data_IF_088469660838
#
_entry.id   IF_088469660838
#
_cell.length_a   1.000
_cell.length_b   1.000
_cell.length_c   1.000
_cell.angle_alpha   90.00
_cell.angle_beta   90.00
_cell.angle_gamma   90.00
#
_symmetry.space_group_name_H-M   'P 1'
#
loop_
_entity.id
_entity.type
_entity.pdbx_description
1 polymer ?
#
# COMPACT_ATOMS: atom_id res chain seq x y z
N UNK A 1 -25.79 -17.02 -22.35
CA UNK A 1 -24.44 -16.50 -23.03
C UNK A 1 -23.54 -16.45 -22.21
N UNK A 2 -22.25 -17.50 -22.22
CA UNK A 2 -21.29 -17.62 -21.22
C UNK A 2 -19.71 -16.39 -22.09
N UNK A 3 -19.69 -15.36 -21.44
CA UNK A 3 -18.12 -14.44 -22.03
C UNK A 3 -17.42 -15.27 -21.45
N UNK A 4 -16.71 -15.84 -22.41
CA UNK A 4 -14.84 -16.47 -21.94
C UNK A 4 -14.44 -15.03 -22.26
N UNK A 5 -13.78 -14.55 -20.45
CA UNK A 5 -13.02 -13.96 -20.82
C UNK A 5 -11.29 -14.33 -20.65
N UNK A 6 -10.33 -14.23 -22.14
CA UNK A 6 -9.42 -15.28 -21.71
C UNK A 6 -7.96 -14.63 -21.18
N UNK A 7 -7.62 -15.59 -20.31
CA UNK A 7 -6.87 -15.26 -19.57
C UNK A 7 -5.46 -15.61 -20.22
N UNK A 8 -4.68 -14.11 -20.22
CA UNK A 8 -3.06 -14.12 -20.51
C UNK A 8 -2.25 -13.99 -19.21
N UNK A 9 -1.70 -15.14 -18.95
CA UNK A 9 -0.62 -15.42 -17.67
C UNK A 9 0.72 -14.36 -17.88
N UNK A 10 0.52 -13.35 -17.21
CA UNK A 10 2.26 -12.74 -17.55
C UNK A 10 2.76 -12.29 -15.84
N UNK A 11 3.43 -13.52 -16.02
CA UNK A 11 4.61 -13.61 -15.27
C UNK A 11 5.45 -12.24 -14.97
N UNK A 12 5.24 -11.56 -13.77
CA UNK A 12 6.07 -10.58 -13.27
C UNK A 12 7.17 -11.47 -12.80
N UNK A 13 8.07 -11.84 -13.01
CA UNK A 13 9.28 -12.11 -12.72
C UNK A 13 9.86 -10.87 -12.09
N UNK A 14 10.26 -10.46 -10.88
CA UNK A 14 11.41 -9.81 -10.48
C UNK A 14 13.00 -10.21 -10.93
N UNK A 15 12.88 -10.25 -12.04
CA UNK A 15 14.19 -10.86 -12.30
C UNK A 15 15.26 -9.94 -12.00
N UNK A 16 15.86 -10.22 -10.48
CA UNK A 16 17.18 -9.60 -10.20
C UNK A 16 18.05 -10.55 -11.14
N UNK A 17 18.57 -9.62 -11.93
CA UNK A 17 19.60 -9.60 -12.84
C UNK A 17 20.56 -9.72 -11.85
N UNK A 18 21.55 -11.11 -11.58
CA UNK A 18 22.77 -11.05 -11.22
C UNK A 18 23.55 -9.81 -12.07
N UNK A 19 23.96 -8.92 -12.40
CA UNK A 19 25.32 -8.05 -13.06
C UNK A 19 26.16 -8.97 -12.62
N UNK A 20 27.03 -9.58 -13.12
CA UNK A 20 28.21 -10.21 -13.64
C UNK A 20 29.15 -9.27 -13.60
N UNK A 21 29.94 -9.18 -12.74
CA UNK A 21 31.09 -8.12 -12.33
C UNK A 21 32.15 -8.04 -13.76
N UNK A 22 31.89 -7.45 -15.25
CA UNK A 22 32.89 -7.23 -15.97
C UNK A 22 33.22 -5.73 -15.51
N UNK A 23 34.48 -5.61 -14.97
CA UNK A 23 35.33 -4.24 -15.33
C UNK A 23 36.06 -4.21 -16.68
N UNK A 24 35.85 -2.71 -17.23
CA UNK A 24 36.37 -2.89 -18.12
C UNK A 24 37.24 -1.24 -18.16
N UNK A 25 38.56 -1.19 -17.84
CA UNK A 25 38.98 0.26 -17.43
C UNK A 25 38.80 1.15 -18.16
N UNK A 26 37.75 2.26 -17.57
CA UNK A 26 37.84 3.33 -18.30
C UNK A 26 37.93 4.64 -17.63
N UNK A 27 39.37 5.53 -17.38
CA UNK A 27 39.28 6.68 -17.15
C UNK A 27 37.75 7.67 -16.58
N UNK A 28 38.43 8.30 -15.41
CA UNK A 28 37.15 8.81 -14.83
C UNK A 28 37.47 10.38 -15.38
N UNK A 29 36.68 10.66 -16.39
CA UNK A 29 36.21 12.26 -16.28
C UNK A 29 35.23 12.65 -16.84
N UNK A 30 34.86 13.62 -15.62
CA UNK A 30 34.10 15.02 -15.36
C UNK A 30 32.75 14.86 -14.01
N UNK A 31 32.89 15.82 -13.83
CA UNK A 31 32.40 15.93 -12.00
C UNK A 31 31.00 15.91 -12.07
N UNK A 32 30.71 14.87 -11.23
CA UNK A 32 28.98 14.77 -11.28
C UNK A 32 28.82 16.03 -11.10
N UNK A 33 27.72 17.14 -12.04
CA UNK A 33 26.70 17.93 -11.26
C UNK A 33 25.65 16.65 -10.72
N UNK A 34 24.93 18.05 -9.53
CA UNK A 34 24.19 16.93 -8.95
C UNK A 34 22.82 17.25 -9.74
N UNK A 35 22.07 16.12 -9.80
CA UNK A 35 20.84 16.25 -10.86
C UNK A 35 19.45 17.18 -10.16
N UNK A 36 19.78 17.98 -11.09
CA UNK A 36 18.76 19.68 -10.93
C UNK A 36 17.01 18.83 -11.21
N UNK A 37 16.72 18.99 -10.00
CA UNK A 37 15.03 18.63 -9.93
C UNK A 37 14.75 18.87 -11.39
N UNK A 38 14.20 18.01 -11.94
CA UNK A 38 13.53 18.15 -13.43
C UNK A 38 12.31 18.69 -13.17
N UNK A 39 11.99 19.71 -13.46
CA UNK A 39 10.56 20.36 -13.38
C UNK A 39 9.42 19.27 -14.37
N UNK A 40 8.30 19.48 -13.54
CA UNK A 40 7.49 18.07 -13.77
C UNK A 40 7.10 18.63 -15.38
N UNK A 41 7.08 17.49 -16.04
CA UNK A 41 6.65 17.10 -17.73
C UNK A 41 5.34 18.01 -18.16
N UNK A 42 5.11 18.56 -18.85
CA UNK A 42 3.84 19.01 -19.34
C UNK A 42 2.79 18.14 -19.52
N UNK A 43 1.35 18.56 -18.66
CA UNK A 43 0.78 17.60 -18.82
C UNK A 43 0.10 17.25 -20.73
N UNK A 44 0.12 15.92 -20.76
CA UNK A 44 -0.21 15.89 -21.93
C UNK A 44 -1.34 15.80 -22.49
N UNK A 45 -1.75 16.26 -23.62
CA UNK A 45 -3.56 16.87 -24.22
C UNK A 45 -4.55 16.00 -23.55
N UNK A 46 -4.43 14.63 -23.85
CA UNK A 46 -5.44 13.36 -23.33
C UNK A 46 -5.76 13.12 -21.87
N UNK A 47 -4.54 13.41 -21.02
CA UNK A 47 -4.97 13.60 -19.52
C UNK A 47 -5.04 15.18 -18.86
N UNK A 48 -5.13 16.28 -19.84
CA UNK A 48 -5.53 17.83 -19.24
C UNK A 48 -6.86 17.75 -18.77
N UNK A 49 -8.02 16.68 -18.95
CA UNK A 49 -9.07 17.17 -18.39
C UNK A 49 -8.93 16.11 -17.13
N UNK A 50 -8.07 14.96 -17.02
CA UNK A 50 -8.45 13.76 -15.75
C UNK A 50 -7.59 14.66 -14.63
N UNK A 51 -6.48 15.25 -15.21
CA UNK A 51 -5.55 16.35 -14.06
C UNK A 51 -6.10 17.30 -13.73
N UNK A 52 -6.87 18.26 -14.26
CA UNK A 52 -7.47 19.02 -14.09
C UNK A 52 -8.86 18.90 -13.10
N UNK A 53 -9.44 17.72 -13.10
CA UNK A 53 -10.47 17.19 -12.78
C UNK A 53 -10.22 16.65 -11.43
N UNK A 54 -9.12 16.08 -11.03
CA UNK A 54 -8.64 15.71 -9.57
C UNK A 54 -7.30 16.93 -9.25
N UNK A 55 -7.26 17.93 -9.59
CA UNK A 55 -6.64 18.80 -8.86
C UNK A 55 -7.54 19.55 -8.07
N UNK A 56 -8.91 19.97 -9.25
CA UNK A 56 -9.96 20.96 -8.62
C UNK A 56 -10.55 20.15 -6.99
N UNK A 57 -10.49 19.04 -7.49
CA UNK A 57 -11.09 17.96 -6.03
C UNK A 57 -10.16 17.89 -5.36
N UNK A 58 -9.46 17.77 -5.01
CA UNK A 58 -8.11 17.81 -3.99
C UNK A 58 -8.22 19.28 -3.61
N UNK A 59 -7.74 20.15 -4.20
CA UNK A 59 -7.67 22.02 -3.49
C UNK A 59 -9.46 22.16 -3.08
N UNK A 60 -10.21 21.62 -3.54
CA UNK A 60 -11.66 22.29 -2.75
C UNK A 60 -11.90 21.09 -2.03
N UNK A 61 -11.58 20.01 -1.39
CA UNK A 61 -11.84 19.04 -0.75
C UNK A 61 -10.71 19.59 0.73
N UNK A 62 -9.18 20.01 0.10
CA UNK A 62 -8.53 20.49 1.54
C UNK A 62 -9.35 21.76 1.95
N UNK A 63 -9.72 22.54 1.00
CA UNK A 63 -10.62 23.60 1.54
C UNK A 63 -11.67 23.32 2.94
N UNK A 64 -12.30 22.39 2.60
CA UNK A 64 -13.61 21.67 3.72
C UNK A 64 -13.13 21.28 4.71
N UNK A 65 -11.61 20.87 4.68
CA UNK A 65 -11.30 20.21 5.93
C UNK A 65 -10.60 21.21 7.04
N UNK A 66 -11.08 21.40 8.57
CA UNK A 66 -10.78 22.05 9.60
C UNK A 66 -8.71 22.33 9.58
N UNK A 67 -8.68 23.50 9.50
CA UNK A 67 -7.18 23.75 9.90
C UNK A 67 -6.91 23.58 11.40
N UNK A 68 -7.35 22.15 12.14
CA UNK A 68 -6.88 22.53 13.26
C UNK A 68 -5.01 21.04 13.18
N UNK A 69 -4.15 22.16 13.86
CA UNK A 69 -2.84 20.84 14.41
C UNK A 69 -3.58 19.87 15.47
N UNK A 70 -4.10 18.76 14.83
CA UNK A 70 -4.72 17.79 15.58
C UNK A 70 -3.78 16.86 16.12
N UNK A 71 -4.02 15.46 16.30
CA UNK A 71 -2.98 14.95 17.37
C UNK A 71 -1.87 14.57 16.34
N UNK A 72 -0.82 14.03 17.11
CA UNK A 72 0.18 13.53 16.58
C UNK A 72 0.13 12.64 15.46
N UNK A 73 0.24 12.84 14.43
CA UNK A 73 -0.16 11.94 13.11
C UNK A 73 1.45 11.33 12.63
N UNK A 74 1.45 9.88 12.59
CA UNK A 74 3.23 8.94 12.01
C UNK A 74 2.53 9.17 10.45
N UNK A 75 3.25 9.66 9.34
CA UNK A 75 3.47 9.40 8.13
C UNK A 75 4.33 7.87 7.86
N UNK A 76 3.55 7.36 7.00
CA UNK A 76 4.02 6.10 6.83
C UNK A 76 4.13 5.98 5.41
N UNK A 77 4.26 4.63 5.22
CA UNK A 77 4.34 3.56 3.75
C UNK A 77 4.37 2.34 3.44
N UNK A 78 4.46 1.72 2.23
CA UNK A 78 4.36 0.29 2.25
C UNK A 78 5.70 -0.12 1.98
N UNK A 79 6.00 -1.16 2.80
CA UNK A 79 7.70 -1.66 2.62
C UNK A 79 7.86 -2.29 1.16
N UNK A 80 7.70 -2.15 0.07
CA UNK A 80 7.53 -2.41 -1.05
C UNK A 80 8.46 -4.04 -1.68
N UNK A 81 9.72 -4.09 -1.26
CA UNK A 81 10.63 -4.97 -1.34
C UNK A 81 10.23 -5.95 -0.27
N UNK A 82 9.07 -6.04 0.60
CA UNK A 82 8.70 -7.05 1.91
C UNK A 82 7.64 -7.47 1.26
N UNK A 83 7.04 -7.39 0.45
CA UNK A 83 4.97 -7.45 0.24
C UNK A 83 5.16 -8.95 -0.29
N UNK A 84 4.53 -9.46 0.40
CA UNK A 84 4.46 -11.11 -0.08
C UNK A 84 3.31 -11.48 -1.17
N UNK A 85 2.99 -10.90 -1.95
CA UNK A 85 3.12 -10.78 -3.15
C UNK A 85 4.02 -11.64 -4.35
N UNK A 86 5.05 -10.91 -3.60
CA UNK A 86 6.19 -11.21 -4.91
C UNK A 86 6.54 -13.01 -4.65
N UNK A 87 6.04 -12.98 -3.77
CA UNK A 87 6.17 -15.17 -3.41
C UNK A 87 7.85 -15.55 -3.36
N UNK A 88 7.86 -16.45 -3.53
CA UNK A 88 9.07 -17.26 -3.48
C UNK A 88 10.86 -15.73 -3.86
N UNK A 89 10.29 -14.79 -4.67
CA UNK A 89 11.38 -14.19 -4.99
C UNK A 89 11.70 -13.25 -3.62
N UNK A 90 11.15 -13.57 -3.02
CA UNK A 90 11.09 -12.69 -1.71
C UNK A 90 12.13 -13.59 -0.94
N UNK A 91 12.43 -15.17 -1.35
CA UNK A 91 13.53 -15.87 -0.72
C UNK A 91 15.39 -15.66 -0.84
N UNK A 92 14.86 -15.03 -2.20
CA UNK A 92 16.38 -14.63 -2.97
C UNK A 92 17.17 -14.26 -1.96
N UNK A 93 18.64 -14.36 -2.04
CA UNK A 93 19.58 -13.13 -0.89
C UNK A 93 19.88 -12.35 -0.93
N UNK A 94 19.45 -11.73 -2.32
CA UNK A 94 19.54 -10.47 -2.96
C UNK A 94 18.70 -9.52 -1.76
N UNK A 95 17.20 -10.22 -1.61
CA UNK A 95 15.97 -9.26 -1.09
C UNK A 95 16.62 -8.43 0.24
N UNK A 96 16.52 -9.23 0.90
CA UNK A 96 16.33 -8.72 2.57
C UNK A 96 17.53 -7.46 2.55
N UNK A 97 18.81 -7.40 1.54
CA UNK A 97 19.61 -6.11 1.56
C UNK A 97 19.04 -4.87 1.38
N UNK A 98 18.41 -5.55 0.01
CA UNK A 98 17.52 -4.11 -0.92
C UNK A 98 16.55 -3.89 0.02
N UNK A 99 15.41 -4.42 1.43
CA UNK A 99 14.22 -4.61 1.99
C UNK A 99 15.41 -3.13 2.93
N UNK A 100 16.47 -3.86 3.71
CA UNK A 100 17.03 -2.70 4.76
C UNK A 100 17.54 -1.72 3.95
N UNK A 101 17.75 -2.06 2.42
CA UNK A 101 18.36 -0.48 2.14
C UNK A 101 17.34 0.54 1.82
N UNK A 102 15.76 0.06 1.88
CA UNK A 102 14.43 0.70 1.60
C UNK A 102 14.29 1.31 2.54
N UNK A 103 14.31 0.51 3.95
CA UNK A 103 14.46 1.17 5.26
C UNK A 103 15.13 2.35 5.84
N UNK A 104 16.65 2.07 5.53
CA UNK A 104 17.77 2.98 5.20
C UNK A 104 16.73 4.48 4.96
N UNK A 105 16.83 4.59 3.78
CA UNK A 105 16.36 5.89 2.43
C UNK A 105 14.60 6.31 3.06
N UNK A 106 14.11 5.30 3.93
CA UNK A 106 12.76 5.54 4.74
C UNK A 106 13.17 6.76 5.77
N UNK A 107 13.75 5.78 6.63
CA UNK A 107 14.18 6.31 7.91
C UNK A 107 14.72 7.61 8.10
N UNK A 108 15.69 7.77 6.73
CA UNK A 108 16.34 9.32 6.33
C UNK A 108 15.08 10.36 5.86
N UNK A 109 14.16 9.56 5.56
CA UNK A 109 13.15 10.77 4.81
C UNK A 109 12.44 10.96 5.99
N UNK A 110 12.51 10.54 7.42
CA UNK A 110 11.63 11.10 8.54
C UNK A 110 10.27 9.83 8.16
N UNK A 111 10.04 8.77 7.85
CA UNK A 111 9.13 8.00 7.55
C UNK A 111 8.92 7.21 9.27
N UNK A 112 7.64 7.39 9.91
CA UNK A 112 8.13 7.07 11.53
C UNK A 112 7.33 5.84 11.62
N UNK A 113 6.81 4.81 10.00
CA UNK A 113 6.10 3.49 10.20
C UNK A 113 6.31 3.11 9.11
N UNK A 114 6.59 1.55 8.83
CA UNK A 114 6.01 0.95 7.13
C UNK A 114 4.69 0.12 7.33
N UNK A 115 3.80 -0.17 6.63
CA UNK A 115 3.31 -1.41 6.40
C UNK A 115 3.76 -2.22 5.69
N UNK A 116 3.62 -3.48 5.74
CA UNK A 116 4.24 -4.86 5.31
C UNK A 116 2.57 -5.81 5.04
N UNK A 117 2.71 -6.14 3.86
CA UNK A 117 1.48 -6.74 3.74
C UNK A 117 2.48 -8.60 3.38
N UNK A 118 1.63 -9.06 4.62
CA UNK A 118 1.74 -10.53 5.01
C UNK A 118 0.67 -11.25 4.64
N UNK A 119 0.65 -11.56 3.64
CA UNK A 119 -0.50 -11.88 2.85
C UNK A 119 -1.14 -13.67 2.80
N UNK A 120 -2.38 -14.15 3.35
CA UNK A 120 -2.77 -15.14 3.61
C UNK A 120 -3.19 -15.97 2.43
N UNK A 121 -2.72 -17.19 2.34
CA UNK A 121 -1.54 -18.12 3.15
C UNK A 121 -0.24 -18.81 3.45
N UNK A 122 0.41 -17.59 3.61
CA UNK A 122 1.25 -17.71 3.08
C UNK A 122 2.61 -18.34 4.27
N UNK A 123 2.00 -18.00 5.55
CA UNK A 123 2.63 -18.70 7.10
C UNK A 123 1.77 -20.15 7.48
N UNK A 124 0.98 -20.43 6.18
CA UNK A 124 0.04 -21.71 7.03
C UNK A 124 1.04 -22.93 6.80
N UNK A 125 1.16 -23.63 8.05
CA UNK A 125 2.29 -25.04 7.71
C UNK A 125 2.44 -25.81 6.43
N UNK A 126 0.89 -25.56 5.41
CA UNK A 126 0.93 -26.53 4.45
C UNK A 126 1.20 -25.95 3.40
N UNK A 127 1.62 -24.64 3.20
CA UNK A 127 2.17 -23.78 2.29
C UNK A 127 3.47 -23.39 2.13
N UNK A 128 4.20 -23.82 0.98
CA UNK A 128 5.44 -24.19 0.70
C UNK A 128 6.08 -23.00 0.49
N UNK A 129 7.11 -23.17 1.70
CA UNK A 129 7.80 -22.02 1.87
C UNK A 129 7.66 -21.53 3.47
N UNK A 130 6.47 -22.46 3.94
CA UNK A 130 5.89 -21.35 5.01
C UNK A 130 7.10 -21.21 5.93
N UNK A 131 7.68 -21.99 6.45
CA UNK A 131 8.86 -21.34 7.62
C UNK A 131 9.90 -20.61 6.93
N UNK A 132 10.18 -20.63 5.38
CA UNK A 132 11.39 -19.38 5.16
C UNK A 132 10.62 -18.13 4.95
N UNK A 133 9.39 -18.38 4.73
CA UNK A 133 8.76 -16.98 4.88
C UNK A 133 9.02 -16.14 6.06
N UNK A 134 8.35 -17.21 7.18
CA UNK A 134 8.23 -16.61 8.54
C UNK A 134 9.67 -16.30 9.20
N UNK A 135 11.01 -17.31 8.54
CA UNK A 135 12.22 -16.43 8.89
C UNK A 135 12.38 -14.94 8.31
N UNK A 136 11.77 -15.10 7.38
CA UNK A 136 12.22 -13.81 6.41
C UNK A 136 11.44 -12.58 7.17
N UNK A 137 10.09 -12.80 7.26
CA UNK A 137 9.54 -11.47 7.95
C UNK A 137 9.99 -11.59 9.69
N UNK A 138 10.20 -12.07 10.59
CA UNK A 138 11.19 -12.16 11.43
C UNK A 138 12.24 -10.98 11.55
N UNK A 139 12.74 -11.18 10.61
CA UNK A 139 14.18 -10.80 10.33
C UNK A 139 13.83 -9.16 9.76
N UNK A 140 12.68 -9.35 9.01
CA UNK A 140 12.03 -7.71 8.22
C UNK A 140 11.61 -7.13 9.70
N UNK A 141 10.71 -7.92 10.67
CA UNK A 141 10.80 -7.04 11.59
C UNK A 141 11.92 -6.07 12.75
N UNK A 142 12.89 -7.52 12.74
CA UNK A 142 14.01 -6.67 13.52
C UNK A 142 14.88 -5.71 12.74
N UNK A 143 14.73 -5.48 11.74
CA UNK A 143 15.47 -4.61 10.57
C UNK A 143 14.36 -3.14 10.84
N UNK A 144 13.14 -3.71 10.62
CA UNK A 144 12.53 -2.43 10.96
C UNK A 144 12.21 -1.80 12.40
N UNK A 145 11.83 -2.59 13.44
CA UNK A 145 12.25 -2.22 15.03
C UNK A 145 13.98 -1.23 15.61
N UNK A 146 14.83 -1.82 14.83
CA UNK A 146 15.94 -1.45 15.05
C UNK A 146 16.57 -0.16 14.52
N UNK A 147 15.76 0.43 13.82
CA UNK A 147 15.47 1.86 13.45
C UNK A 147 13.93 2.95 14.03
N UNK A 148 14.00 2.03 14.84
CA UNK A 148 12.85 2.52 15.56
C UNK A 148 11.45 3.15 14.77
N UNK A 149 11.15 2.28 13.85
CA UNK A 149 10.37 2.59 13.04
C UNK A 149 8.60 2.02 13.36
N UNK A 150 7.72 2.06 13.00
CA UNK A 150 6.52 1.42 14.15
C UNK A 150 6.36 0.40 12.24
N UNK A 151 5.56 -0.87 13.32
CA UNK A 151 5.53 -1.99 11.95
C UNK A 151 4.49 -2.37 11.84
N UNK A 152 3.34 -2.12 10.78
CA UNK A 152 2.02 -2.41 10.59
C UNK A 152 1.83 -3.55 9.62
N UNK A 153 1.43 -4.73 9.97
CA UNK A 153 0.52 -5.94 8.95
C UNK A 153 -0.45 -5.69 8.64
N UNK A 154 -0.21 -5.70 7.55
CA UNK A 154 -2.35 -6.41 6.68
C UNK A 154 -1.98 -7.99 6.66
N UNK A 155 -2.96 -8.06 6.46
CA UNK A 155 -3.48 -9.97 6.72
C UNK A 155 -3.92 -10.24 5.72
N UNK A 156 -4.86 -9.59 4.95
CA UNK A 156 -5.47 -10.33 3.84
C UNK A 156 -5.15 -11.56 2.78
N UNK A 157 -5.82 -11.99 2.07
CA UNK A 157 -5.41 -12.96 0.99
C UNK A 157 -4.47 -12.03 0.03
N UNK A 158 -3.84 -13.60 0.01
CA UNK A 158 -2.86 -13.07 -1.43
C UNK A 158 -3.25 -12.48 -2.56
N UNK A 159 -3.30 -11.72 -3.37
CA UNK A 159 -3.64 -11.44 -5.21
C UNK A 159 -3.34 -12.25 -6.22
N UNK A 160 -3.82 -13.65 -5.82
CA UNK A 160 -3.27 -14.98 -6.27
C UNK A 160 -4.35 -14.62 -7.75
N UNK A 161 -3.80 -14.93 -9.09
CA UNK A 161 -4.52 -15.00 -10.35
C UNK A 161 -4.32 -13.69 -10.82
N UNK A 162 -3.91 -12.31 -10.40
CA UNK A 162 -3.83 -11.72 -10.59
C UNK A 162 -2.35 -10.73 -11.12
N UNK A 163 -2.28 -9.71 -11.88
CA UNK A 163 -0.91 -9.06 -12.43
C UNK A 163 -0.17 -8.33 -11.29
N UNK A 164 -0.54 -8.80 -9.83
CA UNK A 164 -0.08 -7.89 -8.77
C UNK A 164 0.74 -8.81 -7.56
N UNK A 165 0.46 -10.41 -7.95
CA UNK A 165 0.83 -11.74 -7.11
C UNK A 165 1.55 -12.78 -8.41
N UNK A 166 2.77 -12.80 -7.94
CA UNK A 166 3.50 -14.13 -8.74
C UNK A 166 3.11 -15.96 -7.52
N UNK A 167 2.53 -15.33 -6.89
CA UNK A 167 1.82 -16.38 -5.73
C UNK A 167 0.62 -16.94 -6.41
N UNK A 168 0.56 -18.57 -6.31
CA UNK A 168 -0.69 -19.28 -6.70
C UNK A 168 -1.55 -19.81 -5.58
N UNK A 169 -2.30 -19.62 -5.69
CA UNK A 169 -3.41 -20.78 -4.85
C UNK A 169 -4.59 -20.94 -5.11
N UNK A 170 -4.88 -22.56 -4.81
CA UNK A 170 -6.09 -22.89 -5.04
C UNK A 170 -7.04 -22.48 -4.15
N UNK A 171 -7.42 -21.36 -4.27
CA UNK A 171 -9.57 -21.11 -3.60
C UNK A 171 -10.01 -21.91 -3.56
N UNK A 172 -10.49 -22.67 -4.46
CA UNK A 172 -11.74 -23.81 -4.35
C UNK A 172 -11.65 -24.68 -3.08
N UNK A 173 -10.24 -24.72 -2.85
CA UNK A 173 -10.32 -25.63 -1.41
C UNK A 173 -10.70 -24.88 -0.14
N UNK A 174 -11.27 -23.50 -0.42
CA UNK A 174 -11.54 -23.20 0.81
C UNK A 174 -12.95 -22.56 1.04
N UNK A 175 -13.74 -23.22 2.05
CA UNK A 175 -15.21 -22.36 2.07
C UNK A 175 -15.25 -21.38 3.28
N UNK A 176 -15.95 -20.76 3.55
CA UNK A 176 -16.08 -19.58 4.49
C UNK A 176 -15.62 -19.93 6.39
N UNK A 177 -16.26 -21.00 6.11
CA UNK A 177 -15.36 -21.84 7.75
C UNK A 177 -13.47 -22.14 7.55
N UNK A 178 -13.20 -22.36 6.42
CA UNK A 178 -11.69 -23.38 6.30
C UNK A 178 -11.22 -22.01 6.73
N UNK A 179 -11.74 -20.88 5.57
CA UNK A 179 -10.95 -19.91 5.24
C UNK A 179 -10.70 -19.19 6.94
N UNK A 180 -11.89 -19.38 7.44
CA UNK A 180 -11.68 -17.99 8.59
C UNK A 180 -10.66 -18.49 9.61
N UNK A 181 -10.87 -20.57 9.67
CA UNK A 181 -9.77 -20.54 10.73
C UNK A 181 -8.03 -20.83 10.26
N UNK A 182 -7.98 -20.89 9.26
CA UNK A 182 -6.90 -20.74 8.65
C UNK A 182 -6.11 -19.41 8.89
N UNK A 183 -7.11 -18.11 8.46
CA UNK A 183 -6.07 -17.11 8.08
C UNK A 183 -6.18 -16.82 10.15
N UNK A 184 -7.29 -17.05 10.87
CA UNK A 184 -6.90 -16.82 12.14
C UNK A 184 -5.52 -18.08 12.70
N UNK A 185 -5.28 -19.15 12.28
CA UNK A 185 -3.78 -19.53 12.73
C UNK A 185 -2.89 -18.78 11.96
N UNK A 186 -2.62 -18.16 10.81
CA UNK A 186 -1.96 -17.36 10.63
C UNK A 186 -2.16 -16.13 10.96
N UNK A 187 -3.04 -15.76 11.52
CA UNK A 187 -2.64 -14.05 12.51
C UNK A 187 -2.72 -14.31 14.04
N UNK A 188 -2.79 -15.54 14.21
CA UNK A 188 -1.81 -16.22 15.73
C UNK A 188 -0.52 -16.08 15.80
N UNK A 189 0.32 -17.08 14.47
CA UNK A 189 1.32 -16.90 14.14
C UNK A 189 2.10 -15.64 13.86
N UNK A 190 1.55 -14.55 13.65
CA UNK A 190 2.17 -13.26 12.62
C UNK A 190 2.42 -12.96 14.44
N UNK A 191 1.01 -12.44 15.23
CA UNK A 191 1.43 -11.78 16.37
C UNK A 191 2.24 -13.05 17.33
N UNK A 192 2.47 -13.66 17.09
CA UNK A 192 3.37 -14.71 18.49
C UNK A 192 4.88 -14.52 18.08
N UNK A 193 5.00 -14.41 16.39
CA UNK A 193 6.35 -14.91 15.78
C UNK A 193 7.14 -13.81 15.45
N UNK A 194 6.11 -12.98 14.53
CA UNK A 194 6.63 -11.56 13.84
C UNK A 194 6.61 -10.42 15.02
N UNK A 195 5.60 -10.37 15.96
CA UNK A 195 5.29 -8.96 16.66
C UNK A 195 5.46 -7.73 16.33
N UNK A 196 4.24 -7.50 15.28
CA UNK A 196 4.55 -6.16 14.67
C UNK A 196 3.49 -4.93 15.75
N UNK A 197 3.65 -3.41 15.41
CA UNK A 197 2.91 -3.33 16.73
C UNK A 197 1.76 -2.76 16.23
N UNK A 198 1.21 -3.05 14.90
CA UNK A 198 -0.34 -3.14 14.44
C UNK A 198 -0.30 -4.45 13.74
N UNK A 199 -1.49 -4.91 13.54
CA UNK A 199 -1.90 -6.16 12.99
C UNK A 199 -3.19 -6.16 13.03
N UNK A 200 -3.19 -5.51 10.80
CA UNK A 200 -4.58 -5.75 10.85
C UNK A 200 -5.33 -7.08 10.38
N UNK A 201 -6.00 -7.72 11.07
CA UNK A 201 -6.92 -8.98 10.88
C UNK A 201 -7.44 -9.09 9.66
N UNK A 202 -7.75 -7.94 9.09
CA UNK A 202 -9.05 -8.02 7.20
C UNK A 202 -9.41 -6.42 7.22
N UNK A 203 -9.44 -6.24 6.16
CA UNK A 203 -9.19 -4.89 5.07
C UNK A 203 -10.34 -4.31 4.29
N UNK A 204 -10.55 -5.72 3.70
CA UNK A 204 -11.25 -5.73 2.38
C UNK A 204 -12.18 -6.89 2.30
N UNK A 205 -13.68 -6.58 2.66
CA UNK A 205 -14.48 -7.55 2.49
C UNK A 205 -14.18 -7.90 0.55
N UNK A 206 -15.14 -7.01 -0.24
CA UNK A 206 -15.17 -7.26 -1.43
C UNK A 206 -14.18 -7.74 -2.16
N UNK A 207 -12.56 -7.32 -1.57
CA UNK A 207 -11.29 -7.87 -2.12
C UNK A 207 -11.53 -9.62 -2.00
N UNK A 208 -11.63 -9.47 -0.94
CA UNK A 208 -11.27 -10.92 -0.13
C UNK A 208 -12.67 -11.93 -0.68
N UNK A 209 -13.16 -11.11 -1.15
CA UNK A 209 -14.36 -12.04 -2.17
C UNK A 209 -14.41 -12.43 -3.50
N UNK A 210 -13.70 -11.14 -4.10
CA UNK A 210 -12.76 -11.37 -5.08
C UNK A 210 -11.97 -12.41 -5.56
N UNK A 211 -10.89 -12.36 -4.49
CA UNK A 211 -9.71 -13.34 -5.04
C UNK A 211 -10.11 -14.61 -4.22
N UNK A 212 -10.75 -14.76 -3.25
CA UNK A 212 -11.02 -15.81 -2.68
C UNK A 212 -12.28 -16.84 -2.85
N UNK A 213 -13.44 -16.03 -3.24
CA UNK A 213 -14.58 -16.76 -3.56
C UNK A 213 -15.38 -16.39 -2.21
N UNK A 214 -14.78 -16.18 -0.59
CA UNK A 214 -15.42 -15.96 0.46
C UNK A 214 -15.94 -14.89 0.47
N UNK A 215 -17.30 -15.02 0.60
CA UNK A 215 -18.50 -14.05 0.54
C UNK A 215 -18.84 -13.82 2.32
N UNK A 216 -18.43 -12.32 2.81
CA UNK A 216 -18.98 -11.86 4.19
C UNK A 216 -20.60 -10.84 4.01
N UNK A 217 -20.78 -11.04 4.33
CA UNK A 217 -22.06 -9.55 5.13
C UNK A 217 -21.37 -8.87 6.15
N UNK A 218 -21.60 -7.74 6.25
CA UNK A 218 -20.92 -6.73 7.38
C UNK A 218 -21.02 -8.14 8.67
N UNK A 219 -22.19 -8.34 9.33
CA UNK A 219 -22.60 -9.02 10.49
C UNK A 219 -21.12 -10.37 10.72
N UNK A 220 -21.03 -11.30 9.29
CA UNK A 220 -20.16 -12.35 9.27
C UNK A 220 -18.70 -11.54 9.17
N UNK A 221 -18.74 -10.40 8.89
CA UNK A 221 -17.31 -10.06 8.79
C UNK A 221 -16.85 -9.65 9.84
N UNK A 222 -17.90 -8.71 10.53
CA UNK A 222 -17.42 -8.32 12.57
C UNK A 222 -17.37 -9.86 13.10
N UNK A 223 -18.47 -10.99 12.90
CA UNK A 223 -18.39 -12.26 13.77
C UNK A 223 -16.55 -12.63 13.12
N UNK A 224 -16.41 -12.84 12.05
CA UNK A 224 -14.77 -13.14 11.94
C UNK A 224 -13.75 -12.44 12.58
N UNK A 225 -13.90 -10.92 12.61
CA UNK A 225 -13.22 -10.26 13.67
C UNK A 225 -12.96 -10.35 14.91
N UNK A 226 -14.37 -10.38 15.55
CA UNK A 226 -14.65 -10.26 16.98
C UNK A 226 -13.86 -12.02 17.02
N UNK A 227 -13.87 -13.03 16.77
CA UNK A 227 -13.73 -14.20 16.76
C UNK A 227 -12.10 -14.03 16.50
N UNK A 228 -11.58 -13.52 16.22
CA UNK A 228 -9.82 -13.41 15.60
C UNK A 228 -9.07 -12.66 16.90
N UNK A 229 -9.98 -11.88 16.84
CA UNK A 229 -9.36 -10.63 18.45
C UNK A 229 -9.79 -11.54 19.39
N UNK A 230 -10.77 -12.51 19.88
CA UNK A 230 -10.75 -13.14 21.15
C UNK A 230 -9.35 -14.78 20.75
N UNK A 231 -9.07 -15.02 19.40
CA UNK A 231 -8.08 -16.44 19.65
C UNK A 231 -6.76 -15.29 19.32
N UNK A 232 -6.10 -14.42 19.01
CA UNK A 232 -5.27 -13.67 18.68
C UNK A 232 -5.16 -13.25 20.63
N UNK A 233 -5.66 -13.13 21.32
CA UNK A 233 -5.71 -12.25 22.50
C UNK A 233 -5.04 -11.14 22.24
N UNK A 234 -5.01 -10.53 23.60
CA UNK A 234 -4.36 -9.17 24.35
C UNK A 234 -3.26 -9.07 24.24
N UNK A 235 -2.34 -8.60 23.31
CA UNK A 235 -0.31 -8.63 23.31
C UNK A 235 -0.15 -6.59 23.56
N UNK A 236 0.77 -6.91 25.03
CA UNK A 236 1.12 -6.14 25.27
C UNK A 236 2.31 -4.96 24.06
N UNK A 237 1.58 -3.99 23.62
CA UNK A 237 2.85 -3.41 22.38
C UNK A 237 2.02 -3.35 20.90
N UNK A 238 1.14 -4.13 21.14
CA UNK A 238 0.84 -4.80 19.77
C UNK A 238 -1.10 -4.06 19.62
N UNK A 239 -1.48 -3.45 18.62
CA UNK A 239 -2.74 -3.42 18.45
C UNK A 239 -3.51 -3.80 17.30
N UNK A 240 -4.42 -4.67 17.66
CA UNK A 240 -5.52 -5.09 16.33
C UNK A 240 -6.02 -4.07 15.92
N UNK A 241 -6.48 -4.32 14.47
CA UNK A 241 -7.35 -3.38 14.26
C UNK A 241 -7.63 -4.46 12.74
N UNK A 242 -9.07 -3.80 12.05
CA UNK A 242 -9.80 -4.35 11.22
C UNK A 242 -10.62 -3.13 10.62
N UNK A 243 -10.68 -3.53 9.33
CA UNK A 243 -11.32 -2.28 8.32
C UNK A 243 -12.24 -2.60 7.17
N UNK A 244 -12.27 -1.52 5.79
CA UNK A 244 -12.73 -1.65 4.49
C UNK A 244 -12.15 -0.82 3.72
N UNK A 245 -12.26 -0.84 2.54
CA UNK A 245 -12.41 0.29 1.55
C UNK A 245 -13.83 1.17 1.62
N UNK A 246 -13.21 2.54 1.68
CA UNK A 246 -13.95 3.60 1.74
C UNK A 246 -15.18 3.67 0.71
N UNK A 247 -14.56 2.91 -0.60
CA UNK A 247 -15.75 2.64 -1.51
C UNK A 247 -16.78 1.21 -1.13
N UNK A 248 -16.30 0.85 -0.30
CA UNK A 248 -17.63 -0.47 0.49
C UNK A 248 -18.78 -0.36 1.09
N UNK A 249 -19.77 -0.92 1.63
CA UNK A 249 -20.94 -0.37 2.27
C UNK A 249 -20.39 -0.26 3.56
N UNK A 250 -20.45 1.27 4.01
CA UNK A 250 -20.01 1.60 5.23
C UNK A 250 -21.03 0.88 6.65
N UNK A 251 -21.57 0.25 6.53
CA UNK A 251 -21.82 -1.31 7.47
C UNK A 251 -20.91 -2.17 8.02
N UNK A 252 -19.97 -2.17 7.05
CA UNK A 252 -18.76 -3.43 7.61
C UNK A 252 -17.85 -2.60 8.69
N UNK A 253 -17.61 -1.01 8.19
CA UNK A 253 -17.01 -0.69 9.51
C UNK A 253 -17.56 -0.05 10.75
N UNK A 254 -18.96 -0.25 10.26
CA UNK A 254 -20.22 0.26 11.59
C UNK A 254 -19.99 -0.68 12.42
N UNK A 255 -20.01 -2.16 12.01
CA UNK A 255 -20.02 -3.18 12.65
C UNK A 255 -19.14 -3.23 13.18
N UNK A 256 -17.78 -3.33 12.99
CA UNK A 256 -16.50 -3.41 13.75
C UNK A 256 -16.13 -2.30 14.88
N UNK A 257 -17.18 -1.33 14.87
CA UNK A 257 -17.25 -0.52 16.09
C UNK A 257 -17.14 -0.63 17.70
N UNK A 258 -18.17 -1.92 17.66
CA UNK A 258 -18.71 -2.91 18.71
C UNK A 258 -17.64 -3.07 19.29
N UNK A 259 -16.79 -4.20 18.54
CA UNK A 259 -15.97 -5.11 18.74
C UNK A 259 -15.22 -4.68 20.02
N UNK A 260 -15.00 -5.39 21.03
CA UNK A 260 -14.16 -5.38 22.07
C UNK A 260 -13.14 -5.72 21.98
N UNK A 261 -11.52 -5.42 21.99
CA UNK A 261 -10.61 -5.63 21.66
C UNK A 261 -9.90 -5.29 20.69
N UNK A 262 -10.95 -4.78 19.83
CA UNK A 262 -10.38 -4.23 18.48
C UNK A 262 -9.87 -2.72 18.78
N UNK A 263 -8.48 -2.49 18.51
CA UNK A 263 -8.06 -1.38 19.12
C UNK A 263 -8.23 -0.23 18.08
N UNK A 264 -8.75 -0.61 16.81
CA UNK A 264 -7.94 0.22 15.52
C UNK A 264 -9.26 -0.40 14.43
N UNK A 265 -9.31 0.87 14.17
CA UNK A 265 -10.56 0.88 12.59
C UNK A 265 -9.56 1.26 10.92
N UNK A 266 -9.20 0.81 10.62
CA UNK A 266 -8.50 0.34 9.37
C UNK A 266 -9.10 1.12 8.44
N UNK A 267 -8.82 1.90 7.46
CA UNK A 267 -9.43 2.54 6.47
C UNK A 267 -8.65 2.85 4.81
N UNK A 268 -9.19 1.91 4.16
CA UNK A 268 -8.27 1.85 3.54
C UNK A 268 -8.89 2.88 1.96
N UNK A 269 -7.89 4.06 1.33
CA UNK A 269 -8.51 5.26 0.99
C UNK A 269 -7.87 5.43 -0.59
N UNK A 270 -9.06 4.76 -1.97
CA UNK A 270 -8.67 4.95 -3.16
C UNK A 270 -9.50 5.44 -4.06
N UNK A 271 -9.26 6.66 -3.62
CA UNK A 271 -10.39 7.79 -4.63
C UNK A 271 -10.53 7.24 -6.11
N UNK A 272 -11.56 6.59 -6.17
CA UNK A 272 -11.64 6.21 -7.67
C UNK A 272 -13.24 7.39 -8.01
N UNK A 273 -12.76 7.97 -9.07
CA UNK A 273 -13.94 8.63 -9.90
C UNK A 273 -14.94 9.61 -8.64
N UNK A 274 -15.14 9.02 -7.53
CA UNK A 274 -15.59 9.96 -6.50
C UNK A 274 -15.11 10.47 -5.32
N UNK A 275 -13.55 11.02 -5.87
CA UNK A 275 -12.52 11.83 -4.97
C UNK A 275 -12.61 12.08 -3.61
N UNK A 276 -14.14 13.06 -3.80
CA UNK A 276 -14.01 14.06 -2.41
C UNK A 276 -14.64 13.13 -1.53
N UNK A 277 -15.85 12.31 -2.52
CA UNK A 277 -17.07 11.79 -0.83
C UNK A 277 -16.32 10.21 -0.57
N UNK A 278 -15.19 9.57 -1.45
CA UNK A 278 -14.34 8.42 -0.51
C UNK A 278 -13.45 9.20 0.92
N UNK A 279 -12.93 10.03 -0.14
CA UNK A 279 -12.04 11.29 1.49
C UNK A 279 -12.84 11.65 2.63
N UNK A 280 -13.98 12.03 2.58
CA UNK A 280 -15.25 12.88 3.06
C UNK A 280 -15.51 11.40 3.97
N UNK A 281 -15.79 10.38 3.44
CA UNK A 281 -16.06 9.08 4.27
C UNK A 281 -14.53 8.39 5.41
N UNK A 282 -13.53 8.73 4.46
CA UNK A 282 -11.92 8.33 6.05
C UNK A 282 -12.36 9.47 6.91
N UNK A 283 -12.89 10.43 6.77
CA UNK A 283 -13.04 11.52 7.52
C UNK A 283 -13.83 11.22 8.80
N UNK A 284 -14.96 11.07 7.63
CA UNK A 284 -16.22 10.98 9.12
C UNK A 284 -16.10 9.25 9.97
N UNK A 285 -15.46 8.02 8.96
CA UNK A 285 -14.99 7.08 9.53
C UNK A 285 -14.14 7.14 11.14
N UNK A 286 -12.98 7.87 10.68
CA UNK A 286 -11.97 8.15 11.71
C UNK A 286 -12.84 8.80 12.81
N UNK A 287 -13.65 9.56 12.67
CA UNK A 287 -14.07 10.77 13.59
C UNK A 287 -15.10 9.83 14.61
N UNK A 288 -15.97 9.00 13.71
CA UNK A 288 -16.52 8.11 14.35
C UNK A 288 -15.85 7.04 14.95
N UNK A 289 -14.82 6.06 14.86
CA UNK A 289 -13.69 5.25 15.60
C UNK A 289 -13.37 5.93 16.79
N UNK A 290 -12.76 7.15 16.78
CA UNK A 290 -12.79 8.20 17.80
C UNK A 290 -13.88 8.12 19.04
N UNK A 291 -14.91 8.39 18.56
CA UNK A 291 -15.74 9.10 19.11
C UNK A 291 -17.07 6.80 19.89
N UNK A 292 -15.89 6.37 19.75
CA UNK A 292 -16.37 4.69 20.07
C UNK A 292 -15.19 4.41 20.89
N UNK A 293 -14.26 5.31 21.24
CA UNK A 293 -13.08 4.83 21.80
C UNK A 293 -11.67 3.98 21.27
N UNK A 294 -11.62 3.92 20.11
CA UNK A 294 -10.85 3.25 18.42
C UNK A 294 -10.16 4.15 18.09
N UNK A 295 -8.88 3.91 18.11
CA UNK A 295 -7.58 4.61 17.41
C UNK A 295 -8.50 4.38 15.86
N UNK A 296 -7.87 5.31 14.66
CA UNK A 296 -8.42 5.17 13.51
C UNK A 296 -6.75 4.94 12.98
N UNK A 297 -6.49 4.07 11.75
CA UNK A 297 -5.51 4.13 10.66
C UNK A 297 -5.85 4.08 9.20
N UNK A 298 -4.80 5.03 8.66
CA UNK A 298 -5.13 4.58 7.07
C UNK A 298 -3.98 3.43 6.58
N UNK A 299 -3.54 2.08 6.26
CA UNK A 299 -2.83 1.28 6.05
C UNK A 299 -2.68 1.58 4.50
N UNK A 300 -3.42 1.49 4.03
CA UNK A 300 -3.59 1.56 2.48
C UNK A 300 -4.22 3.02 1.92
N UNK A 301 -3.39 4.19 1.24
CA UNK A 301 -4.06 4.60 0.18
C UNK A 301 -3.39 5.24 -0.63
N UNK A 302 -3.93 5.85 -1.82
CA UNK A 302 -3.25 5.98 -3.34
C UNK A 302 -4.25 6.76 -3.83
N UNK A 303 -4.11 7.87 -5.05
CA UNK A 303 -4.50 8.09 -5.66
C UNK A 303 -4.73 7.74 -7.39
N UNK A 304 -5.78 7.19 -7.93
CA UNK A 304 -6.05 6.58 -8.79
C UNK A 304 -6.28 7.60 -10.27
N UNK A 305 -5.59 8.11 -10.92
CA UNK A 305 -5.14 8.55 -11.66
C UNK A 305 -6.76 8.71 -13.35
N UNK A 306 -7.78 8.79 -12.37
CA UNK A 306 -9.36 8.19 -13.36
C UNK A 306 -9.77 9.33 -13.16
N UNK A 307 -10.73 10.32 -13.85
CA UNK A 307 -12.38 10.78 -13.82
C UNK A 307 -13.02 10.12 -13.79
N UNK A 308 -14.14 10.97 -13.43
CA UNK A 308 -15.12 9.94 -13.14
C UNK A 308 -15.96 9.52 -13.91
N UNK A 309 -15.61 10.46 -15.57
CA UNK A 309 -16.39 10.52 -16.78
C UNK A 309 -15.41 8.94 -17.49
N UNK A 310 -14.20 9.07 -17.11
CA UNK A 310 -13.65 7.35 -17.69
C UNK A 310 -13.77 6.01 -16.99
N UNK A 311 -13.89 6.30 -15.85
CA UNK A 311 -14.51 5.19 -15.16
C UNK A 311 -15.52 4.08 -15.73
N UNK A 312 -16.21 4.67 -16.03
CA UNK A 312 -17.60 4.16 -16.87
C UNK A 312 -16.84 3.59 -17.96
N UNK A 313 -16.35 4.18 -19.03
CA UNK A 313 -15.76 3.89 -20.48
C UNK A 313 -14.47 2.91 -20.06
N UNK A 314 -13.76 2.60 -18.86
CA UNK A 314 -12.81 1.52 -18.71
C UNK A 314 -13.86 0.17 -18.30
N UNK A 315 -14.91 0.27 -17.90
CA UNK A 315 -15.80 -0.44 -17.68
C UNK A 315 -14.66 -1.77 -16.77
N UNK A 316 -13.91 -1.21 -15.17
CA UNK A 316 -13.57 -1.47 -14.58
C UNK A 316 -11.80 -2.37 -15.10
N UNK A 317 -11.53 -1.55 -16.17
CA UNK A 317 -10.25 -2.24 -16.31
C UNK A 317 -9.06 -1.24 -15.85
N UNK A 318 -8.50 -1.31 -14.56
CA UNK A 318 -7.51 -0.87 -13.89
C UNK A 318 -6.44 -0.79 -14.57
N UNK A 319 -6.01 -1.99 -14.69
CA UNK A 319 -4.79 -1.89 -14.95
C UNK A 319 -4.56 -0.93 -16.24
N UNK A 320 -5.04 -0.25 -17.16
CA UNK A 320 -5.08 0.86 -17.74
C UNK A 320 -5.15 2.03 -16.89
N UNK A 321 -5.52 1.99 -16.23
CA UNK A 321 -5.38 3.40 -14.86
C UNK A 321 -3.96 2.94 -13.81
N UNK A 322 -3.47 1.95 -13.79
CA UNK A 322 -2.09 1.96 -12.71
C UNK A 322 -0.70 2.00 -13.87
N UNK A 323 -1.17 1.90 -14.92
CA UNK A 323 0.14 1.94 -16.07
C UNK A 323 0.44 3.62 -16.41
N UNK A 324 -0.61 4.51 -15.80
CA UNK A 324 -0.33 5.91 -16.58
C UNK A 324 -0.13 6.61 -15.11
N UNK A 325 0.08 5.89 -13.94
CA UNK A 325 0.52 6.20 -12.89
C UNK A 325 2.13 6.76 -12.67
N UNK A 326 2.98 5.92 -13.30
CA UNK A 326 4.49 6.30 -13.08
C UNK A 326 4.86 7.71 -13.67
N UNK A 327 3.86 8.33 -14.48
CA UNK A 327 4.42 9.41 -15.05
C UNK A 327 4.45 10.53 -14.43
N UNK A 328 5.79 11.19 -14.63
CA UNK A 328 6.22 12.18 -13.89
C UNK A 328 5.35 13.37 -14.33
N UNK A 329 4.19 14.22 -14.99
CA UNK A 329 3.34 14.89 -14.88
C UNK A 329 2.82 14.79 -14.10
N UNK A 330 2.11 13.73 -13.15
CA UNK A 330 1.28 13.36 -12.12
C UNK A 330 2.02 14.12 -10.76
N UNK A 331 2.66 14.21 -10.38
CA UNK A 331 3.71 14.38 -9.46
C UNK A 331 3.12 15.62 -8.77
N UNK A 332 2.26 16.81 -9.17
CA UNK A 332 2.17 17.80 -8.46
C UNK A 332 0.50 17.71 -7.89
N UNK A 333 -0.44 16.56 -8.72
CA UNK A 333 -1.61 16.35 -8.13
C UNK A 333 -0.67 15.29 -7.07
N UNK A 334 -0.14 14.00 -7.06
CA UNK A 334 0.46 13.66 -6.01
C UNK A 334 0.69 14.30 -4.68
N UNK A 335 1.55 14.90 -4.82
CA UNK A 335 1.57 16.21 -3.82
C UNK A 335 0.75 16.53 -3.11
N UNK A 336 -0.86 17.13 -3.87
CA UNK A 336 -1.81 17.50 -3.77
C UNK A 336 -2.56 16.38 -2.82
N UNK A 337 -2.50 15.02 -3.09
CA UNK A 337 -3.07 14.26 -2.29
C UNK A 337 -2.59 13.80 -1.29
N UNK A 338 -1.16 13.59 -0.86
CA UNK A 338 -0.51 13.80 0.21
C UNK A 338 -1.01 15.00 1.32
N UNK A 339 -1.09 16.09 0.85
CA UNK A 339 -1.64 17.40 1.78
C UNK A 339 -3.15 17.02 1.72
N UNK A 340 -3.31 16.37 1.16
CA UNK A 340 -5.18 16.04 1.28
C UNK A 340 -5.52 15.00 2.39
N UNK A 341 -4.76 13.86 2.14
CA UNK A 341 -4.40 12.93 3.46
C UNK A 341 -4.12 13.18 4.71
N UNK A 342 -2.66 13.81 4.63
CA UNK A 342 -2.32 14.43 5.89
C UNK A 342 -3.27 15.58 6.38
N UNK A 343 -4.12 16.23 6.01
CA UNK A 343 -4.67 17.22 6.69
C UNK A 343 -6.11 16.95 7.47
N UNK A 344 -6.73 15.72 6.73
CA UNK A 344 -8.03 14.54 6.87
C UNK A 344 -7.58 14.05 8.24
N UNK A 345 -6.08 13.13 8.29
CA UNK A 345 -6.01 12.92 9.32
C UNK A 345 -5.52 13.36 10.32
N UNK A 346 -5.10 14.76 10.84
CA UNK A 346 -4.93 15.40 11.56
C UNK A 346 -5.95 16.12 12.33
N UNK A 347 -7.28 16.79 11.29
CA UNK A 347 -8.34 16.82 11.59
C UNK A 347 -9.26 15.94 12.39
N UNK A 348 -9.15 14.40 11.74
CA UNK A 348 -9.71 13.58 11.87
C UNK A 348 -9.18 12.61 12.94
N UNK A 349 -8.41 12.82 13.58
CA UNK A 349 -7.43 12.12 14.41
C UNK A 349 -6.81 10.53 14.17
N UNK A 350 -6.64 10.66 13.21
CA UNK A 350 -5.95 9.29 12.55
C UNK A 350 -4.27 9.25 12.74
N UNK A 351 -4.22 8.48 13.98
CA UNK A 351 -2.81 8.07 14.19
C UNK A 351 -1.68 7.81 13.43
N UNK A 352 -1.84 6.95 12.47
CA UNK A 352 -1.31 6.26 11.57
C UNK A 352 -1.57 6.64 10.19
N UNK A 353 -1.28 6.98 9.08
CA UNK A 353 -1.27 6.80 7.63
C UNK A 353 -0.46 6.96 6.24
N UNK A 354 -0.10 5.79 5.62
CA UNK A 354 0.36 4.79 4.77
C UNK A 354 0.06 5.10 3.57
N UNK A 355 0.84 5.92 2.79
CA UNK A 355 0.86 5.72 1.29
C UNK A 355 1.41 4.91 0.49
N UNK A 356 0.87 4.49 0.21
CA UNK A 356 0.49 2.98 -1.00
C UNK A 356 1.98 3.45 -2.10
N UNK A 357 2.25 2.76 -3.28
CA UNK A 357 2.75 2.71 -3.96
C UNK A 357 4.49 3.64 -3.83
N UNK A 358 5.17 2.97 -2.52
CA UNK A 358 6.19 3.51 -2.30
C UNK A 358 7.27 3.84 -3.64
N UNK A 359 7.22 3.21 -4.28
CA UNK A 359 8.39 3.25 -5.85
C UNK A 359 8.02 4.62 -6.03
N UNK A 360 7.14 5.48 -5.73
CA UNK A 360 7.27 7.08 -6.34
C UNK A 360 7.77 7.77 -5.58
N UNK A 361 8.23 7.88 -4.76
CA UNK A 361 9.28 8.41 -3.94
C UNK A 361 10.58 7.98 -4.40
N UNK A 362 11.02 7.03 -5.11
CA UNK A 362 12.71 6.78 -6.18
C UNK A 362 12.26 7.18 -7.05
N UNK A 363 10.47 6.97 -7.82
CA UNK A 363 10.77 6.68 -9.40
C UNK A 363 9.55 7.85 -10.21
N UNK A 364 10.17 8.24 -11.26
CA UNK A 364 8.65 8.19 -12.21
C UNK A 364 9.32 8.47 -13.62
N UNK A 365 8.72 8.16 -14.75
CA UNK A 365 9.04 8.24 -15.76
C UNK A 365 8.96 9.26 -16.86
N UNK A 366 9.44 9.90 -17.84
CA UNK A 366 9.20 10.60 -18.73
C UNK A 366 8.25 10.10 -19.56
N UNK A 367 6.66 11.20 -19.55
CA UNK A 367 5.85 10.89 -20.78
C UNK A 367 6.14 10.15 -22.07
N UNK A 368 7.14 11.20 -22.83
CA UNK A 368 7.50 11.30 -24.33
C UNK A 368 8.36 10.36 -24.51
N UNK A 369 9.35 9.58 -23.52
CA UNK A 369 10.08 8.54 -23.91
C UNK A 369 9.38 6.77 -23.28
N UNK A 370 8.48 7.00 -22.69
CA UNK A 370 7.92 5.58 -22.11
C UNK A 370 6.02 5.53 -22.42
N UNK A 371 5.25 6.42 -23.07
CA UNK A 371 4.28 6.15 -23.42
C UNK A 371 3.59 5.29 -24.05
N UNK A 372 4.27 4.90 -24.91
CA UNK A 372 4.21 4.14 -26.40
C UNK A 372 5.23 2.37 -25.96
N UNK A 373 5.23 2.23 -24.96
CA UNK A 373 5.47 0.99 -24.33
C UNK A 373 4.36 0.29 -24.18
N UNK A 374 3.90 -1.24 -23.99
CA UNK A 374 2.76 -1.93 -23.17
C UNK A 374 2.94 -1.90 -21.95
N UNK A 375 1.71 -1.56 -21.61
CA UNK A 375 2.09 -1.44 -20.05
C UNK A 375 2.42 -2.22 -19.23
N UNK A 376 2.62 -3.22 -19.57
CA UNK A 376 4.02 -4.54 -18.39
C UNK A 376 4.94 -4.10 -18.52
N UNK A 377 5.42 -3.06 -19.85
CA UNK A 377 7.06 -2.47 -19.94
C UNK A 377 7.46 -1.40 -19.13
N UNK A 378 5.58 -0.51 -18.86
CA UNK A 378 5.82 0.73 -18.13
C UNK A 378 6.20 0.37 -16.89
N UNK A 379 5.63 -0.38 -16.71
CA UNK A 379 5.65 -0.98 -15.10
C UNK A 379 6.89 -1.41 -14.61
N UNK A 380 8.00 -2.49 -15.41
CA UNK A 380 8.42 -2.76 -15.44
C UNK A 380 10.21 -1.15 -15.68
N UNK A 381 10.00 -1.10 -15.87
CA UNK A 381 10.33 0.48 -16.47
C UNK A 381 10.62 1.16 -14.95
N UNK A 382 9.54 1.82 -14.19
CA UNK A 382 9.09 2.01 -12.83
C UNK A 382 9.92 1.35 -12.22
N UNK A 383 9.91 0.09 -12.09
CA UNK A 383 10.29 -0.99 -10.70
C UNK A 383 11.98 -0.71 -10.77
N UNK A 384 12.57 -0.81 -12.32
CA UNK A 384 13.92 -0.75 -12.62
C UNK A 384 14.27 0.54 -12.20
N UNK A 385 13.88 1.47 -12.30
CA UNK A 385 14.27 3.04 -11.80
C UNK A 385 14.38 3.13 -10.54
N UNK A 386 13.14 2.57 -9.63
CA UNK A 386 13.06 2.44 -8.29
C UNK A 386 13.90 1.74 -7.45
N UNK A 387 14.38 0.75 -8.20
CA UNK A 387 15.63 -0.14 -7.32
C UNK A 387 17.00 0.20 -7.66
N UNK A 388 17.42 0.73 -8.90
CA UNK A 388 18.63 1.64 -9.00
C UNK A 388 18.65 3.04 -8.07
N UNK A 389 17.49 3.82 -7.88
CA UNK A 389 17.18 5.06 -7.53
C UNK A 389 17.11 4.52 -5.71
N UNK A 390 16.52 3.92 -4.99
CA UNK A 390 16.93 2.92 -4.22
C UNK A 390 18.01 2.76 -3.35
N UNK A 391 19.56 1.49 -4.10
CA UNK A 391 20.65 1.84 -4.39
C UNK A 391 21.42 2.64 -4.02
N UNK A 392 21.09 3.88 -4.83
CA UNK A 392 21.90 5.10 -4.75
C UNK A 392 21.59 6.20 -4.21
N UNK A 393 20.73 5.75 -2.88
CA UNK A 393 19.83 7.20 -2.29
C UNK A 393 19.24 7.93 -3.33
N UNK A 394 18.54 7.83 -4.53
CA UNK A 394 18.02 9.14 -5.24
C UNK A 394 16.72 9.13 -4.79
N UNK A 395 16.30 10.13 -4.39
CA UNK A 395 15.07 10.51 -4.25
C UNK A 395 14.32 11.23 -5.85
N UNK A 396 13.12 11.05 -6.03
CA UNK A 396 12.31 11.60 -6.77
C UNK A 396 11.83 12.91 -6.43
N UNK A 397 11.56 13.56 -7.50
CA UNK A 397 10.81 15.05 -6.80
C UNK A 397 9.70 14.73 -5.57
N UNK A 398 8.85 13.83 -5.74
CA UNK A 398 7.94 13.45 -4.78
C UNK A 398 8.72 13.12 -3.51
N UNK A 399 9.42 12.50 -3.68
CA UNK A 399 10.18 11.96 -2.36
C UNK A 399 11.20 13.23 -1.51
N UNK A 400 11.58 13.87 -2.54
CA UNK A 400 11.62 15.03 -1.97
C UNK A 400 10.79 15.86 -1.28
N UNK A 401 9.47 16.08 -1.97
CA UNK A 401 8.42 16.84 -1.09
C UNK A 401 8.22 15.94 0.00
N UNK A 402 8.01 14.74 0.29
CA UNK A 402 7.28 13.67 1.13
C UNK A 402 8.47 14.03 2.19
N UNK A 403 9.81 13.74 1.85
CA UNK A 403 10.08 14.08 3.28
C UNK A 403 10.58 15.58 3.76
N UNK A 404 10.58 17.06 3.07
CA UNK A 404 10.23 18.13 3.65
C UNK A 404 8.79 18.54 4.10
N UNK A 405 7.73 17.36 3.95
CA UNK A 405 6.52 17.38 4.41
C UNK A 405 6.31 16.87 5.77
N UNK A 406 7.30 15.50 6.21
CA UNK A 406 7.25 14.94 7.27
C UNK A 406 7.94 16.14 7.92
N UNK A 407 8.97 16.73 7.81
CA UNK A 407 9.78 17.73 8.82
C UNK A 407 9.15 18.83 9.08
N UNK A 408 8.05 19.25 8.06
CA UNK A 408 7.25 20.21 8.43
C UNK A 408 5.83 20.24 9.92
N UNK A 409 5.44 19.05 9.38
CA UNK A 409 4.33 18.46 10.39
C UNK A 409 4.98 18.34 11.51
N UNK A 410 6.39 17.90 11.68
CA UNK A 410 7.01 17.54 12.83
C UNK A 410 7.32 18.69 13.96
N UNK A 411 7.31 19.86 13.51
CA UNK A 411 7.39 21.37 13.97
C UNK A 411 5.97 21.68 14.71
#
# INVERSE_FOLDING_TARGET
MKRLVGFFLLLIVVSIACAGTNRANGNPTSASESPTLAAASPVPAEYQATYNDLSSTLDSFINTIPSNKGEPLMLGTELLYANSNAGEALLQPAVLPIVEKQLDDLHAMGVKGVVVAIKFPMLEPDFPHSADYLQFYKQVAAEIHKRGMKFLVEAGPVFSGTIFSSVRVDWSKYNKDTFIADQQNELVTIANEIQPDYLQIADEPSTIATLSGVKFTPADYAAFVQSSVQKIGHRSGMKLGAGSGTWEDPAYMDDLMNIQGLDCIDIHVYPLGRNAVLLQRAYDTALKARANGKCAVISETWLYKISSSEMTTLGGNFEQVYMRDPFSFWEPVDESFIRAVTKLSQASGIEFASFYWTRYFFAYLDYDQYHNLPPQQINHQATQVSIANTESNTLSPLGVFFQNWIAEQSR
#
